data_IF_832156590227
#
_entry.id   IF_832156590227
#
_cell.length_a   1.000
_cell.length_b   1.000
_cell.length_c   1.000
_cell.angle_alpha   90.00
_cell.angle_beta   90.00
_cell.angle_gamma   90.00
#
_symmetry.space_group_name_H-M   'P 1'
#
loop_
_entity.id
_entity.type
_entity.pdbx_description
1 polymer ?
#
# COMPACT_ATOMS: atom_id res chain seq x y z
N UNK A 1 -49.62 18.28 64.88
CA UNK A 1 -48.77 17.17 64.93
C UNK A 1 -49.06 16.87 62.81
N UNK A 2 -47.75 16.51 62.23
CA UNK A 2 -46.30 17.21 62.38
C UNK A 2 -46.03 17.38 60.99
N UNK A 3 -45.74 18.98 60.26
CA UNK A 3 -45.67 19.23 59.53
C UNK A 3 -43.99 19.16 59.05
N UNK A 4 -43.34 18.06 58.60
CA UNK A 4 -42.12 17.54 58.70
C UNK A 4 -41.52 18.20 57.21
N UNK A 5 -40.35 19.53 57.98
CA UNK A 5 -39.97 20.28 57.01
C UNK A 5 -38.78 19.39 55.91
N UNK A 6 -39.12 19.24 55.06
CA UNK A 6 -37.96 18.49 54.09
C UNK A 6 -36.71 19.40 53.81
N UNK A 7 -35.57 19.01 54.70
CA UNK A 7 -33.78 19.80 54.42
C UNK A 7 -33.41 19.27 52.90
N UNK A 8 -33.58 20.36 52.67
CA UNK A 8 -32.80 20.61 51.17
C UNK A 8 -31.25 20.87 51.55
N UNK A 9 -30.29 19.45 50.97
CA UNK A 9 -29.19 19.28 51.21
C UNK A 9 -28.19 20.20 49.91
N UNK A 10 -27.46 21.06 50.00
CA UNK A 10 -27.03 22.04 49.22
C UNK A 10 -25.59 20.85 48.47
N UNK A 11 -25.64 21.23 47.20
CA UNK A 11 -25.10 20.25 45.90
C UNK A 11 -23.61 20.74 46.35
N UNK A 12 -22.89 20.24 46.74
CA UNK A 12 -21.25 19.98 46.87
C UNK A 12 -20.38 20.80 45.23
N UNK A 13 -20.55 22.32 45.47
CA UNK A 13 -20.16 22.74 44.22
C UNK A 13 -18.50 22.02 43.96
N UNK A 14 -18.54 21.05 42.77
CA UNK A 14 -17.33 21.00 42.01
C UNK A 14 -17.00 21.83 41.65
N UNK A 15 -15.62 22.17 41.42
CA UNK A 15 -15.23 23.42 40.96
C UNK A 15 -14.88 22.96 39.15
N UNK A 16 -15.89 23.85 38.56
CA UNK A 16 -15.91 23.92 37.26
C UNK A 16 -14.57 24.77 36.79
N UNK A 17 -13.64 24.18 35.53
CA UNK A 17 -12.89 25.00 34.52
C UNK A 17 -12.84 26.63 34.47
N UNK A 18 -11.83 27.18 34.47
CA UNK A 18 -12.37 28.67 33.78
C UNK A 18 -12.42 28.65 32.16
N UNK A 19 -13.31 29.68 32.02
CA UNK A 19 -13.73 29.98 30.69
C UNK A 19 -12.69 30.21 30.24
N UNK A 20 -11.27 31.25 30.45
CA UNK A 20 -9.75 30.80 30.29
C UNK A 20 -8.99 29.87 30.04
N UNK A 21 -9.24 28.94 30.79
CA UNK A 21 -8.77 27.68 30.93
C UNK A 21 -9.20 26.78 29.86
N UNK A 22 -10.09 26.78 29.36
CA UNK A 22 -10.74 26.50 28.18
C UNK A 22 -10.42 26.90 26.86
N UNK A 23 -9.96 28.25 26.96
CA UNK A 23 -9.94 28.57 25.86
C UNK A 23 -8.47 28.74 25.36
N UNK A 24 -7.72 28.70 26.29
CA UNK A 24 -5.91 27.78 25.89
C UNK A 24 -6.36 26.56 25.11
N UNK A 25 -6.64 25.46 25.79
CA UNK A 25 -6.65 24.26 25.63
C UNK A 25 -7.66 24.38 24.24
N UNK A 26 -8.61 24.93 23.71
CA UNK A 26 -8.46 24.94 22.40
C UNK A 26 -7.90 25.25 21.25
N UNK A 27 -6.98 26.69 22.08
CA UNK A 27 -6.29 27.13 21.00
C UNK A 27 -4.58 26.42 20.85
N UNK A 28 -4.58 25.83 21.61
CA UNK A 28 -3.44 25.11 21.86
C UNK A 28 -3.70 23.53 20.88
N UNK A 29 -4.99 22.85 20.86
CA UNK A 29 -5.42 22.09 20.27
C UNK A 29 -5.48 22.47 18.67
N UNK A 30 -5.70 23.61 18.43
CA UNK A 30 -6.14 23.95 16.96
C UNK A 30 -4.73 24.13 16.47
N UNK A 31 -3.73 24.41 16.97
CA UNK A 31 -2.56 24.74 16.66
C UNK A 31 -1.65 23.60 16.31
N UNK A 32 -1.74 22.64 17.08
CA UNK A 32 -1.05 21.20 16.69
C UNK A 32 -1.81 19.96 16.14
N UNK A 33 -3.17 20.41 15.74
CA UNK A 33 -3.66 19.81 14.77
C UNK A 33 -3.55 19.99 13.24
N UNK A 34 -3.38 21.26 13.16
CA UNK A 34 -2.76 21.64 11.68
C UNK A 34 -1.69 20.80 11.22
N UNK A 35 -0.60 20.68 12.50
CA UNK A 35 1.03 20.31 11.91
C UNK A 35 1.02 18.93 12.07
N UNK A 36 0.18 18.67 12.90
CA UNK A 36 -0.47 16.93 13.12
C UNK A 36 -0.88 16.45 11.85
N UNK A 37 -1.50 16.72 11.31
CA UNK A 37 -1.73 16.17 9.96
C UNK A 37 -0.93 16.20 8.70
N UNK A 38 -0.19 17.32 8.54
CA UNK A 38 0.66 17.71 7.63
C UNK A 38 1.61 16.52 7.68
N UNK A 39 1.61 16.34 9.13
CA UNK A 39 3.33 15.30 9.50
C UNK A 39 2.60 13.96 9.40
N UNK A 40 1.17 13.44 9.72
CA UNK A 40 0.41 12.03 9.12
C UNK A 40 0.72 12.16 7.72
N UNK A 41 0.05 12.38 7.08
CA UNK A 41 -0.13 12.63 5.13
C UNK A 41 1.57 12.25 4.93
N UNK A 42 2.70 12.46 5.47
CA UNK A 42 4.00 12.54 4.94
C UNK A 42 4.42 11.13 5.35
N UNK A 43 3.72 10.85 6.65
CA UNK A 43 4.30 8.91 7.17
C UNK A 43 3.50 8.33 6.43
N UNK A 44 2.12 7.95 6.26
CA UNK A 44 1.53 7.07 5.78
C UNK A 44 1.53 6.90 4.43
N UNK A 45 2.08 8.22 3.59
CA UNK A 45 2.79 8.50 2.10
C UNK A 45 4.14 7.28 2.10
N UNK A 46 4.92 8.03 3.19
CA UNK A 46 6.58 6.54 3.18
C UNK A 46 5.71 5.61 3.62
N UNK A 47 5.22 5.33 4.45
CA UNK A 47 4.93 3.78 5.02
C UNK A 47 4.34 3.28 3.47
N UNK A 48 3.00 3.67 3.18
CA UNK A 48 2.84 3.20 2.01
C UNK A 48 4.00 2.75 0.60
N UNK A 49 4.84 3.65 0.15
CA UNK A 49 5.76 3.75 -0.21
C UNK A 49 6.64 2.49 -0.20
N UNK A 50 6.89 2.22 0.95
CA UNK A 50 7.63 1.03 1.58
C UNK A 50 6.64 -0.60 1.69
N UNK A 51 6.27 -0.28 1.97
CA UNK A 51 5.02 -1.23 1.59
C UNK A 51 4.83 -1.70 0.03
N UNK A 52 4.69 -0.96 -0.60
CA UNK A 52 4.75 -0.96 -2.10
C UNK A 52 6.13 -1.70 -3.01
N UNK A 53 7.54 -1.25 -2.37
CA UNK A 53 8.77 -1.66 -2.54
C UNK A 53 8.85 -3.38 -1.90
N UNK A 54 8.47 -3.36 -0.59
CA UNK A 54 8.11 -4.63 -0.42
C UNK A 54 7.70 -6.14 -0.93
N UNK A 55 6.01 -5.30 -1.27
CA UNK A 55 5.01 -6.51 -2.00
C UNK A 55 5.77 -6.80 -3.35
N UNK A 56 6.51 -5.76 -4.05
CA UNK A 56 7.19 -5.87 -5.33
C UNK A 56 8.06 -6.60 -5.07
N UNK A 57 9.35 -6.68 -4.40
CA UNK A 57 10.13 -7.57 -3.74
C UNK A 57 9.22 -9.30 -3.50
N UNK A 58 8.05 -8.97 -2.77
CA UNK A 58 7.80 -10.69 -2.55
C UNK A 58 7.55 -10.84 -3.98
N UNK A 59 6.51 -10.57 -4.45
CA UNK A 59 5.70 -11.05 -5.87
C UNK A 59 7.30 -11.24 -6.69
N UNK A 60 8.26 -10.75 -7.03
CA UNK A 60 9.52 -10.74 -7.48
C UNK A 60 10.28 -11.86 -6.99
N UNK A 61 10.11 -12.43 -5.89
CA UNK A 61 10.89 -13.47 -4.93
C UNK A 61 9.98 -14.99 -5.54
N UNK A 62 8.80 -14.45 -5.23
CA UNK A 62 7.54 -15.66 -5.48
C UNK A 62 7.75 -16.27 -7.30
N UNK A 63 7.61 -15.13 -8.52
CA UNK A 63 8.38 -15.36 -9.79
C UNK A 63 9.33 -16.25 -9.36
N UNK A 64 10.31 -15.63 -9.03
CA UNK A 64 12.22 -15.96 -9.30
C UNK A 64 11.91 -18.09 -8.75
N UNK A 65 10.82 -17.95 -7.39
CA UNK A 65 10.95 -19.48 -7.21
C UNK A 65 10.31 -20.55 -8.28
N UNK A 66 9.42 -19.81 -9.39
CA UNK A 66 8.49 -20.17 -9.88
C UNK A 66 9.11 -20.31 -11.62
N UNK A 67 10.32 -20.71 -11.63
CA UNK A 67 11.29 -20.64 -12.91
C UNK A 67 11.30 -22.06 -13.01
N UNK A 68 10.98 -22.43 -14.17
CA UNK A 68 11.08 -24.02 -14.58
C UNK A 68 13.11 -23.91 -14.57
N UNK A 69 13.47 -25.18 -13.99
CA UNK A 69 15.07 -25.53 -14.26
C UNK A 69 14.85 -26.81 -15.10
N UNK A 70 14.48 -27.45 -15.73
CA UNK A 70 14.59 -28.48 -16.20
C UNK A 70 14.72 -28.03 -17.66
N UNK A 71 15.81 -29.18 -18.45
CA UNK A 71 16.67 -28.69 -19.30
C UNK A 71 15.75 -29.01 -20.29
N UNK A 72 14.73 -29.15 -20.88
CA UNK A 72 13.58 -29.24 -21.72
C UNK A 72 12.95 -28.17 -21.77
N UNK A 73 12.96 -27.49 -20.80
CA UNK A 73 11.64 -26.23 -20.66
C UNK A 73 12.29 -25.02 -19.63
N UNK A 74 14.03 -24.91 -19.60
CA UNK A 74 14.41 -23.92 -19.15
C UNK A 74 14.24 -22.31 -19.31
N UNK A 75 14.03 -21.58 -18.21
CA UNK A 75 13.68 -20.70 -17.92
C UNK A 75 12.40 -19.81 -18.38
N UNK A 76 11.19 -20.81 -18.27
CA UNK A 76 10.26 -20.42 -18.69
C UNK A 76 9.78 -19.92 -16.75
N UNK A 77 8.79 -19.50 -16.66
CA UNK A 77 7.91 -19.11 -15.48
C UNK A 77 6.44 -19.94 -15.36
N UNK A 78 6.08 -19.93 -14.42
CA UNK A 78 5.03 -21.31 -13.93
C UNK A 78 3.85 -19.78 -13.03
N UNK A 79 2.63 -19.97 -13.29
CA UNK A 79 1.87 -19.13 -13.14
C UNK A 79 2.18 -19.42 -11.36
N UNK A 80 1.83 -18.12 -10.85
CA UNK A 80 2.17 -18.33 -9.05
C UNK A 80 0.83 -17.27 -8.54
N UNK A 81 0.26 -18.53 -7.25
CA UNK A 81 -0.69 -18.05 -6.78
C UNK A 81 -1.13 -17.70 -5.49
N UNK A 82 -2.11 -17.14 -4.92
CA UNK A 82 -2.10 -16.88 -3.54
C UNK A 82 -1.25 -18.08 -2.63
N UNK A 83 -1.18 -18.77 -2.55
CA UNK A 83 -0.29 -20.19 -1.52
C UNK A 83 1.20 -20.19 -2.06
N UNK A 84 1.74 -19.16 -3.27
CA UNK A 84 3.13 -19.20 -3.50
C UNK A 84 3.67 -17.88 -2.41
N UNK A 85 2.40 -16.96 -1.78
CA UNK A 85 3.07 -16.36 -0.95
C UNK A 85 3.08 -16.37 0.55
N UNK A 86 3.76 -16.04 1.55
CA UNK A 86 3.77 -16.20 3.11
C UNK A 86 2.50 -15.60 3.53
N UNK A 87 2.17 -14.87 3.25
CA UNK A 87 0.11 -14.36 4.11
C UNK A 87 -1.20 -15.05 2.89
N UNK A 88 -0.45 -16.00 2.37
CA UNK A 88 -2.03 -17.31 1.47
C UNK A 88 -2.37 -16.06 0.67
N UNK A 89 -1.80 -14.66 0.67
CA UNK A 89 -2.68 -13.88 -0.82
C UNK A 89 -1.63 -13.32 -1.44
N UNK A 90 -1.73 -13.31 -2.70
CA UNK A 90 -1.08 -12.08 -3.90
C UNK A 90 -1.04 -10.77 -2.97
N UNK A 91 0.21 -9.76 -3.10
CA UNK A 91 -0.26 -8.22 -2.70
C UNK A 91 -0.87 -7.91 -3.07
N UNK A 92 -1.59 -6.62 -2.44
CA UNK A 92 -2.51 -5.71 -2.74
C UNK A 92 -2.49 -4.54 -2.95
N UNK A 93 -2.69 -3.60 -3.44
CA UNK A 93 -2.18 -2.06 -3.02
C UNK A 93 -2.65 -1.45 -1.60
N UNK A 94 -2.15 -1.56 -0.77
CA UNK A 94 -3.01 -0.25 -0.04
C UNK A 94 -4.03 0.57 0.03
N UNK A 95 -3.94 0.70 -0.94
CA UNK A 95 -5.38 1.87 -1.83
C UNK A 95 -5.84 1.15 -3.01
N UNK A 96 -7.12 0.77 -3.24
CA UNK A 96 -8.03 -0.09 -3.72
C UNK A 96 -7.85 0.48 -4.98
N UNK A 97 -7.86 1.85 -5.27
CA UNK A 97 -7.45 2.49 -6.89
C UNK A 97 -6.15 2.09 -7.77
N UNK A 98 -5.43 1.16 -7.30
CA UNK A 98 -3.84 1.19 -7.55
C UNK A 98 -3.47 -0.24 -7.76
N UNK A 99 -2.96 -0.66 -8.75
CA UNK A 99 -2.31 -2.11 -9.14
C UNK A 99 -0.65 -2.03 -8.96
N UNK A 100 -0.79 -3.51 -8.72
CA UNK A 100 0.82 -3.79 -9.44
C UNK A 100 0.67 -4.04 -10.85
N UNK A 101 1.89 -3.92 -11.70
CA UNK A 101 1.25 -3.65 -13.08
C UNK A 101 2.34 -4.65 -13.53
N UNK A 102 2.43 -5.92 -13.88
CA UNK A 102 2.84 -7.43 -14.96
C UNK A 102 2.90 -6.60 -16.15
N UNK A 103 4.17 -7.10 -17.04
CA UNK A 103 4.65 -7.02 -18.35
C UNK A 103 5.28 -8.39 -18.45
N UNK A 104 5.00 -9.18 -19.52
CA UNK A 104 5.45 -10.73 -19.51
C UNK A 104 6.07 -10.89 -21.28
N UNK A 105 7.24 -11.36 -21.56
CA UNK A 105 7.72 -11.32 -23.11
C UNK A 105 7.75 -13.21 -22.58
N UNK A 106 7.60 -13.23 -23.94
CA UNK A 106 8.27 -15.06 -24.10
C UNK A 106 9.31 -15.04 -24.84
N UNK A 107 10.46 -14.31 -24.71
CA UNK A 107 11.96 -14.30 -25.31
C UNK A 107 12.52 -13.32 -24.15
N UNK A 108 13.49 -13.77 -24.32
CA UNK A 108 14.79 -13.09 -23.68
C UNK A 108 15.01 -11.70 -23.44
N UNK A 109 14.55 -10.66 -23.84
CA UNK A 109 14.16 -8.97 -23.75
C UNK A 109 13.03 -9.02 -22.72
N UNK A 110 13.71 -8.38 -21.56
CA UNK A 110 12.95 -7.79 -20.40
C UNK A 110 12.53 -6.64 -20.84
N UNK A 111 10.70 -6.68 -20.37
CA UNK A 111 9.87 -5.58 -20.46
C UNK A 111 10.48 -4.08 -20.67
N UNK A 112 9.88 -3.06 -21.04
CA UNK A 112 10.78 -2.07 -20.77
C UNK A 112 10.23 -1.06 -20.09
N UNK A 113 10.49 -0.51 -18.87
CA UNK A 113 9.99 0.50 -17.43
C UNK A 113 8.83 1.56 -18.14
N UNK A 114 7.60 1.28 -17.96
CA UNK A 114 6.13 1.90 -18.47
C UNK A 114 6.24 3.38 -17.61
N UNK A 115 5.72 4.36 -17.98
CA UNK A 115 5.04 5.54 -17.98
C UNK A 115 3.95 6.17 -18.57
N UNK A 116 3.59 7.06 -17.65
CA UNK A 116 1.81 7.34 -18.05
C UNK A 116 0.98 6.39 -17.26
N UNK A 117 1.14 6.54 -16.02
CA UNK A 117 0.55 5.95 -14.53
C UNK A 117 -0.87 6.87 -14.01
N UNK A 118 -1.73 6.60 -15.08
CA UNK A 118 -3.02 6.73 -15.09
C UNK A 118 -4.13 5.72 -13.25
N UNK A 119 -5.33 6.10 -13.45
CA UNK A 119 -6.33 5.51 -12.59
C UNK A 119 -5.68 3.93 -12.61
N UNK A 120 -5.05 3.30 -13.49
CA UNK A 120 -4.81 1.73 -13.55
C UNK A 120 -3.28 1.21 -14.33
N UNK A 121 -3.06 0.61 -14.62
CA UNK A 121 -1.73 -0.25 -15.46
C UNK A 121 -1.45 0.68 -16.10
N UNK A 122 -0.40 1.20 -16.70
CA UNK A 122 -0.31 1.54 -17.80
C UNK A 122 -0.02 1.18 -18.77
N UNK A 123 -0.57 2.18 -19.85
CA UNK A 123 -0.45 1.12 -21.43
C UNK A 123 0.38 1.33 -22.21
N UNK A 124 1.64 2.57 -21.91
CA UNK A 124 2.93 2.74 -22.87
C UNK A 124 4.15 2.15 -22.22
N UNK A 125 4.92 1.19 -22.04
CA UNK A 125 4.64 0.70 -23.43
C UNK A 125 3.21 -0.54 -23.19
N UNK A 126 2.68 -0.97 -24.35
CA UNK A 126 1.75 -1.90 -24.49
C UNK A 126 2.11 -3.09 -23.56
N UNK A 127 1.49 -3.76 -23.06
CA UNK A 127 1.15 -4.70 -22.29
C UNK A 127 1.92 -4.74 -21.26
N UNK A 128 1.09 -3.87 -19.97
CA UNK A 128 1.22 -3.92 -18.88
C UNK A 128 -0.08 -4.76 -18.17
N UNK A 129 -0.57 -5.16 -17.44
CA UNK A 129 -1.85 -5.47 -16.83
C UNK A 129 -1.64 -5.37 -15.12
N UNK A 130 -2.43 -5.70 -14.38
CA UNK A 130 -2.72 -5.91 -13.19
C UNK A 130 -2.18 -6.97 -12.57
N UNK A 131 -1.59 -7.40 -11.91
CA UNK A 131 -1.44 -8.82 -11.09
C UNK A 131 -1.82 -8.93 -10.41
N UNK A 132 -2.39 -10.17 -11.30
CA UNK A 132 -4.04 -11.07 -10.18
C UNK A 132 -3.21 -12.25 -9.51
N UNK A 133 -1.61 -13.07 -9.80
CA UNK A 133 -1.14 -14.51 -9.31
C UNK A 133 -1.76 -15.14 -10.70
N UNK A 134 -1.51 -14.78 -11.85
CA UNK A 134 -1.54 -15.48 -12.86
C UNK A 134 -0.57 -14.81 -13.92
N UNK A 135 0.17 -15.96 -14.45
CA UNK A 135 1.24 -15.22 -15.64
C UNK A 135 1.08 -16.53 -16.85
N UNK A 136 1.10 -16.25 -18.30
CA UNK A 136 1.19 -17.43 -19.18
C UNK A 136 2.00 -18.05 -18.94
N UNK A 137 1.80 -19.50 -19.17
CA UNK A 137 2.73 -20.62 -18.77
C UNK A 137 4.50 -20.40 -19.74
N UNK A 138 4.42 -19.22 -21.02
CA UNK A 138 5.18 -18.74 -21.60
C UNK A 138 6.27 -17.95 -21.57
N UNK A 139 5.99 -17.72 -20.40
CA UNK A 139 6.66 -16.09 -20.37
C UNK A 139 8.66 -16.59 -19.90
N UNK A 140 9.29 -16.00 -20.19
CA UNK A 140 10.40 -16.41 -20.12
C UNK A 140 11.09 -15.08 -19.23
N UNK A 141 10.70 -13.77 -19.70
CA UNK A 141 11.13 -12.66 -18.88
C UNK A 141 9.53 -11.87 -18.38
N UNK A 142 9.82 -10.83 -17.47
CA UNK A 142 8.99 -10.79 -16.61
C UNK A 142 9.47 -9.09 -16.31
N UNK A 143 8.84 -8.05 -15.79
CA UNK A 143 8.68 -6.63 -15.35
C UNK A 143 7.77 -6.48 -15.02
N UNK A 144 7.55 -6.32 -13.34
CA UNK A 144 6.28 -5.79 -12.12
C UNK A 144 6.91 -4.29 -12.03
N UNK A 145 5.95 -3.64 -11.51
CA UNK A 145 5.93 -2.33 -11.53
C UNK A 145 5.23 -1.68 -10.38
N UNK A 146 5.35 -0.75 -9.32
CA UNK A 146 4.22 0.34 -9.68
C UNK A 146 4.68 1.80 -8.88
N UNK A 147 3.50 2.47 -8.94
CA UNK A 147 3.94 4.06 -9.09
C UNK A 147 3.75 4.28 -7.52
N UNK A 148 4.82 5.01 -6.76
CA UNK A 148 4.75 5.71 -5.86
C UNK A 148 3.62 6.44 -5.39
N UNK A 149 3.42 7.23 -4.20
CA UNK A 149 2.56 8.11 -3.98
C UNK A 149 2.97 9.52 -4.78
N UNK A 150 3.89 9.80 -4.75
CA UNK A 150 4.36 11.44 -5.79
C UNK A 150 3.71 10.75 -6.84
N UNK A 151 3.32 9.85 -7.56
CA UNK A 151 2.75 9.78 -9.02
C UNK A 151 4.01 10.10 -10.22
N UNK A 152 4.81 10.26 -9.85
CA UNK A 152 6.38 10.37 -10.59
C UNK A 152 7.24 9.21 -10.41
N UNK A 153 7.45 8.78 -9.51
CA UNK A 153 8.51 7.56 -9.10
C UNK A 153 7.81 6.37 -9.45
N UNK A 154 8.60 5.24 -9.67
CA UNK A 154 7.96 4.37 -10.43
C UNK A 154 8.96 3.20 -9.46
N UNK A 155 8.47 1.94 -9.05
CA UNK A 155 9.28 1.36 -8.59
C UNK A 155 9.22 0.16 -9.43
N UNK A 156 10.27 -0.55 -9.86
CA UNK A 156 9.95 -2.06 -10.60
C UNK A 156 10.95 -2.85 -9.94
N UNK A 157 10.63 -4.07 -10.57
CA UNK A 157 11.77 -5.48 -10.59
C UNK A 157 11.85 -6.06 -11.72
N UNK A 158 12.64 -6.72 -12.30
CA UNK A 158 12.49 -8.14 -13.76
C UNK A 158 13.24 -8.70 -13.32
N UNK A 159 12.34 -9.94 -14.44
CA UNK A 159 13.29 -11.46 -14.35
C UNK A 159 15.03 -11.06 -13.87
N UNK A 160 15.53 -12.34 -13.45
CA UNK A 160 16.74 -12.44 -13.26
C UNK A 160 16.96 -13.25 -14.72
N UNK A 161 18.70 -12.21 -15.47
CA UNK A 161 18.79 -12.47 -16.21
C UNK A 161 20.02 -13.53 -16.30
N UNK A 162 20.39 -14.83 -16.82
CA UNK A 162 21.06 -15.42 -16.46
C UNK A 162 22.26 -15.35 -17.73
#
# INVERSE_FOLDING_TARGET
MDTSARRFTPFKSNSGFSLVELLVVVTVIAILSVIGVAVYQNITSGAKDAQRKADIDAIASALENKKISDPNQAGYYLTVGDNDFTNGKVPADPKSTRNYCISTATDTTVPSTPSGWDTGCPTTPAGYSAFTGTMPDSTKTWKICAVLEDKTTVACKISATR
#
